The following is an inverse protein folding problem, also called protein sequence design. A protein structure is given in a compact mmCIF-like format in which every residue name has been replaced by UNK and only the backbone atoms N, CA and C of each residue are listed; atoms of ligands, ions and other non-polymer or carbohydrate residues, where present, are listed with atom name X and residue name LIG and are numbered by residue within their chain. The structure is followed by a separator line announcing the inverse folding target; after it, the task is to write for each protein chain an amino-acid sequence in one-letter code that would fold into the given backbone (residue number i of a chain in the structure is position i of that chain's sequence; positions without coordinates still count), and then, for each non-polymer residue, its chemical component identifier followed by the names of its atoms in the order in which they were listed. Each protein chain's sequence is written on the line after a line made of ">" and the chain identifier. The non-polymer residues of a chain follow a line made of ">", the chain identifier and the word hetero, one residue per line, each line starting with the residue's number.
data_IF_956868953519
#
_entry.id   IF_956868953519
#
_cell.length_a   1.000
_cell.length_b   1.000
_cell.length_c   1.000
_cell.angle_alpha   90.00
_cell.angle_beta   90.00
_cell.angle_gamma   90.00
#
_symmetry.space_group_name_H-M   'P 1'
#
loop_
_entity.id
_entity.type
_entity.pdbx_description
1 polymer ?
#
# COMPACT_ATOMS: atom_id res chain seq x y z
N UNK A 1 16.25 -20.45 -4.59
CA UNK A 1 15.20 -20.19 -5.60
C UNK A 1 14.48 -19.05 -5.42
N UNK A 2 14.20 -18.15 -6.95
CA UNK A 2 13.52 -17.31 -6.62
C UNK A 2 11.94 -17.29 -6.96
N UNK A 3 11.54 -16.72 -5.45
CA UNK A 3 10.30 -16.64 -5.66
C UNK A 3 9.76 -15.28 -6.39
N UNK A 4 8.20 -15.00 -5.51
CA UNK A 4 8.04 -13.45 -5.80
C UNK A 4 8.47 -12.93 -5.70
N UNK A 5 8.88 -11.44 -5.51
CA UNK A 5 9.63 -10.79 -5.57
C UNK A 5 9.18 -9.16 -4.91
N UNK A 6 8.22 -9.10 -3.88
CA UNK A 6 7.45 -8.35 -3.22
C UNK A 6 5.86 -8.17 -3.93
N UNK A 7 5.90 -6.94 -3.49
CA UNK A 7 4.04 -6.45 -3.91
C UNK A 7 4.62 -6.15 -5.36
N UNK A 8 3.33 -6.38 -6.24
CA UNK A 8 3.09 -6.34 -7.47
C UNK A 8 2.44 -4.36 -7.51
N UNK A 9 1.20 -4.79 -7.23
CA UNK A 9 0.50 -3.47 -6.80
C UNK A 9 -0.73 -4.02 -5.55
N UNK A 10 -1.18 -2.67 -5.11
CA UNK A 10 -2.33 -3.27 -4.09
C UNK A 10 -3.90 -2.41 -5.19
N UNK A 11 -4.98 -3.35 -4.70
CA UNK A 11 -6.14 -2.69 -5.50
C UNK A 11 -6.94 -2.30 -4.16
N UNK A 12 -7.57 -0.81 -4.19
CA UNK A 12 -8.74 -1.03 -3.27
C UNK A 12 -10.03 -0.62 -3.79
N UNK A 13 -10.66 -0.01 -2.93
CA UNK A 13 -12.42 0.07 -3.23
C UNK A 13 -12.48 1.64 -2.65
N UNK A 14 -12.46 2.42 -3.49
CA UNK A 14 -12.86 3.79 -3.71
C UNK A 14 -14.84 4.33 -3.76
N UNK A 15 -14.73 5.52 -3.30
CA UNK A 15 -16.39 5.89 -3.40
C UNK A 15 -16.34 6.86 -5.01
N UNK A 16 -16.46 7.85 -4.69
CA UNK A 16 -16.16 9.33 -6.00
C UNK A 16 -15.01 9.23 -6.70
N UNK A 17 -14.84 9.09 -8.17
CA UNK A 17 -13.70 8.70 -8.60
C UNK A 17 -12.53 10.04 -8.98
N UNK A 18 -13.71 11.30 -9.14
CA UNK A 18 -12.84 12.67 -9.18
C UNK A 18 -12.10 12.47 -7.63
N UNK A 19 -13.02 12.51 -6.63
CA UNK A 19 -12.41 12.63 -5.13
C UNK A 19 -10.82 12.19 -5.09
N UNK A 20 -11.36 10.48 -5.26
CA UNK A 20 -9.99 9.69 -5.62
C UNK A 20 -8.94 10.18 -6.54
N UNK A 21 -9.40 10.71 -7.33
CA UNK A 21 -8.34 11.18 -8.41
C UNK A 21 -7.67 12.62 -7.69
N UNK A 22 -8.36 13.52 -7.33
CA UNK A 22 -7.66 14.70 -6.52
C UNK A 22 -7.20 14.51 -6.01
N UNK A 23 -7.01 13.18 -5.14
CA UNK A 23 -6.45 12.47 -3.46
C UNK A 23 -5.31 12.58 -4.03
N UNK A 24 -4.87 11.50 -4.82
CA UNK A 24 -3.61 10.70 -4.83
C UNK A 24 -2.96 11.71 -6.17
N UNK A 25 -3.11 12.26 -6.81
CA UNK A 25 -2.52 13.29 -7.73
C UNK A 25 -2.11 14.77 -6.93
N UNK A 26 -2.97 15.20 -6.47
CA UNK A 26 -2.87 16.64 -5.76
C UNK A 26 -2.36 16.43 -4.60
N UNK A 27 -2.89 15.77 -3.68
CA UNK A 27 -2.50 15.45 -2.16
C UNK A 27 -1.45 14.62 -2.16
N UNK A 28 -1.18 13.51 -2.72
CA UNK A 28 0.10 12.80 -2.72
C UNK A 28 0.89 12.75 -3.57
N UNK A 29 1.02 13.65 -4.90
CA UNK A 29 1.42 14.26 -5.88
C UNK A 29 2.09 12.70 -6.64
N UNK A 30 0.64 11.59 -6.64
CA UNK A 30 1.10 10.37 -7.52
C UNK A 30 0.57 10.74 -8.88
N UNK A 31 1.30 10.03 -10.20
CA UNK A 31 0.88 9.76 -11.41
C UNK A 31 -0.01 8.98 -11.69
N UNK A 32 -1.16 9.56 -12.24
CA UNK A 32 -2.24 8.96 -12.79
C UNK A 32 -1.58 7.86 -13.89
N UNK A 33 -1.39 6.66 -13.48
CA UNK A 33 -0.45 5.90 -14.83
C UNK A 33 -1.27 5.62 -16.15
N UNK A 34 -2.37 5.17 -15.18
CA UNK A 34 -3.45 4.27 -16.50
C UNK A 34 -4.56 4.37 -15.74
N UNK A 35 -5.86 4.94 -16.90
CA UNK A 35 -7.31 5.05 -16.48
C UNK A 35 -8.06 4.35 -17.60
N UNK A 36 -8.62 2.83 -16.57
CA UNK A 36 -9.58 2.10 -17.80
C UNK A 36 -10.83 1.78 -16.94
N UNK A 37 -11.35 0.78 -17.99
CA UNK A 37 -12.39 0.21 -16.68
C UNK A 37 -12.00 -1.43 -16.06
N UNK A 38 -12.72 -1.86 -14.97
CA UNK A 38 -12.66 -2.96 -14.79
C UNK A 38 -13.21 -4.35 -15.32
N UNK A 39 -12.21 -5.16 -15.66
CA UNK A 39 -12.61 -6.10 -16.24
C UNK A 39 -14.15 -6.74 -16.38
N UNK A 40 -14.03 -7.02 -15.02
CA UNK A 40 -15.18 -7.85 -14.08
C UNK A 40 -16.83 -6.89 -14.19
N UNK A 41 -16.34 -6.03 -14.32
CA UNK A 41 -17.52 -4.48 -14.23
C UNK A 41 -17.02 -3.47 -15.42
N UNK A 42 -17.27 -3.39 -16.08
CA UNK A 42 -16.98 -2.39 -17.50
C UNK A 42 -17.72 -0.93 -17.23
N UNK A 43 -18.60 -0.88 -16.46
CA UNK A 43 -19.24 0.28 -16.33
C UNK A 43 -18.78 1.07 -14.86
N UNK A 44 -17.22 0.36 -14.17
CA UNK A 44 -16.40 0.87 -13.42
C UNK A 44 -15.48 0.94 -13.60
N UNK A 45 -14.87 2.54 -13.32
CA UNK A 45 -13.66 2.97 -13.65
C UNK A 45 -12.61 2.09 -13.25
N UNK A 46 -11.47 1.90 -13.59
CA UNK A 46 -9.87 1.25 -13.05
C UNK A 46 -8.96 2.09 -12.89
N UNK A 47 -8.42 2.68 -12.10
CA UNK A 47 -7.82 4.08 -11.86
C UNK A 47 -6.32 3.62 -11.41
N UNK A 48 -5.18 3.77 -12.01
CA UNK A 48 -3.76 3.39 -11.27
C UNK A 48 -2.69 4.33 -10.79
N UNK A 49 -2.70 4.65 -9.87
CA UNK A 49 -1.93 5.53 -9.83
C UNK A 49 0.00 5.33 -9.54
N UNK A 50 1.01 5.80 -9.38
CA UNK A 50 2.31 5.38 -9.20
C UNK A 50 3.23 6.02 -9.61
N UNK A 51 4.82 5.77 -9.88
CA UNK A 51 5.61 6.58 -9.87
C UNK A 51 5.54 7.07 -11.24
N UNK A 52 6.74 8.02 -11.78
CA UNK A 52 6.53 8.33 -13.36
C UNK A 52 6.39 7.02 -13.99
N UNK A 53 7.35 6.28 -14.07
CA UNK A 53 6.85 4.98 -14.66
C UNK A 53 5.47 4.21 -14.87
N UNK A 54 5.28 3.89 -13.48
CA UNK A 54 4.39 3.15 -12.97
C UNK A 54 4.55 1.72 -12.98
N UNK A 55 6.23 1.74 -11.99
CA UNK A 55 6.72 0.30 -12.07
C UNK A 55 5.84 -0.41 -11.07
N UNK A 56 6.23 -2.06 -11.29
CA UNK A 56 5.58 -2.83 -10.11
C UNK A 56 6.53 -2.75 -8.85
N UNK A 57 5.58 -2.41 -7.83
CA UNK A 57 5.65 -2.25 -6.61
C UNK A 57 5.71 -0.85 -6.07
N UNK A 58 4.77 0.47 -7.20
CA UNK A 58 4.91 1.42 -7.24
C UNK A 58 3.03 1.76 -7.27
N UNK A 59 2.39 0.85 -7.65
CA UNK A 59 0.72 1.01 -8.04
C UNK A 59 0.32 0.90 -7.07
N UNK A 60 -0.70 1.95 -7.22
CA UNK A 60 -1.95 1.46 -6.12
C UNK A 60 -3.12 1.75 -7.07
N UNK A 61 -4.13 0.91 -7.16
CA UNK A 61 -5.12 1.13 -8.26
C UNK A 61 -6.50 1.41 -7.32
N UNK A 62 -7.85 1.77 -7.92
CA UNK A 62 -8.84 1.87 -7.13
C UNK A 62 -9.87 1.10 -8.12
N UNK A 63 -11.08 0.54 -8.03
CA UNK A 63 -12.19 0.71 -8.27
C UNK A 63 -13.08 1.37 -7.74
N UNK A 64 -13.78 2.36 -8.34
CA UNK A 64 -14.45 3.66 -7.34
C UNK A 64 -15.74 2.76 -8.13
N UNK A 65 -16.77 2.22 -7.25
CA UNK A 65 -17.73 1.84 -6.75
C UNK A 65 -18.90 2.54 -5.39
N UNK A 66 -19.29 4.10 -6.17
CA UNK A 66 -19.88 5.10 -5.04
C UNK A 66 -21.08 4.37 -4.70
N UNK A 67 -21.59 3.35 -5.12
CA UNK A 67 -23.02 2.79 -4.57
C UNK A 67 -22.47 1.72 -3.39
N UNK A 68 -21.32 1.42 -3.34
CA UNK A 68 -20.88 0.53 -1.86
C UNK A 68 -21.57 0.97 -0.69
N UNK A 69 -21.39 0.51 0.53
CA UNK A 69 -21.54 1.43 2.19
C UNK A 69 -19.81 1.29 2.41
N UNK A 70 -19.67 2.32 3.09
CA UNK A 70 -18.40 2.58 3.84
C UNK A 70 -17.80 1.56 4.28
N UNK A 71 -16.74 1.08 4.51
CA UNK A 71 -15.88 -0.53 4.76
C UNK A 71 -15.50 -0.39 6.01
N UNK A 72 -15.52 -1.50 6.75
CA UNK A 72 -14.84 -1.71 7.85
C UNK A 72 -13.54 -2.21 8.23
N UNK A 73 -12.37 -1.37 8.13
CA UNK A 73 -11.21 -2.29 7.44
C UNK A 73 -10.89 -3.31 8.98
N UNK A 74 -10.56 -4.17 9.15
CA UNK A 74 -10.58 -5.35 10.34
C UNK A 74 -9.92 -6.73 10.19
N UNK A 75 -10.25 -7.21 10.77
CA UNK A 75 -9.63 -9.12 10.73
C UNK A 75 -10.01 -9.39 9.58
N UNK A 76 -8.72 -10.07 8.99
CA UNK A 76 -9.18 -10.89 7.49
C UNK A 76 -9.07 -10.40 6.39
N UNK A 77 -8.33 -8.59 6.52
CA UNK A 77 -8.17 -7.96 5.27
C UNK A 77 -7.02 -7.47 5.58
N UNK A 78 -6.32 -6.53 4.41
CA UNK A 78 -5.72 -5.77 4.46
C UNK A 78 -5.80 -4.42 5.13
N UNK A 79 -5.37 -3.93 5.66
CA UNK A 79 -5.81 -2.74 7.03
C UNK A 79 -5.11 -1.99 7.03
N UNK A 80 -3.74 -1.00 6.28
CA UNK A 80 -3.00 -0.54 5.83
C UNK A 80 -2.37 -0.56 4.58
N UNK A 81 -2.10 0.56 3.67
CA UNK A 81 -1.28 0.53 2.75
C UNK A 81 -0.13 1.79 3.37
N UNK A 82 1.42 1.57 3.32
CA UNK A 82 2.61 1.32 3.25
C UNK A 82 3.30 2.62 2.33
N UNK A 83 3.31 4.03 2.30
CA UNK A 83 4.45 4.08 1.11
C UNK A 83 5.75 4.88 1.66
N UNK A 84 7.09 4.27 0.85
CA UNK A 84 8.15 5.03 0.78
C UNK A 84 8.29 6.46 0.57
N UNK A 85 9.13 7.72 1.63
CA UNK A 85 9.43 8.83 1.21
C UNK A 85 10.64 9.07 1.76
N UNK A 86 11.62 10.18 1.23
CA UNK A 86 13.15 10.16 2.17
C UNK A 86 12.90 10.95 3.14
N UNK A 87 13.84 10.17 3.79
CA UNK A 87 14.14 10.59 5.35
C UNK A 87 13.95 12.16 5.59
N UNK A 88 14.58 13.20 4.60
CA UNK A 88 14.51 13.98 4.63
C UNK A 88 13.28 15.15 4.62
N UNK A 89 12.19 14.50 4.05
CA UNK A 89 10.94 14.64 3.69
C UNK A 89 9.73 14.78 5.29
N UNK A 90 10.63 14.20 5.92
CA UNK A 90 9.73 14.76 7.62
C UNK A 90 8.71 15.50 7.51
N UNK A 91 8.89 16.71 7.99
CA UNK A 91 8.76 18.20 7.91
C UNK A 91 7.85 18.33 7.17
N UNK A 92 7.93 18.37 5.86
CA UNK A 92 7.19 18.80 4.54
C UNK A 92 6.18 17.96 4.28
N UNK A 93 5.52 16.40 4.80
CA UNK A 93 5.11 15.60 4.91
C UNK A 93 4.24 15.84 6.23
N UNK A 94 4.27 16.62 7.45
CA UNK A 94 3.69 16.78 7.99
C UNK A 94 3.20 18.06 7.93
N UNK A 95 3.81 18.98 7.37
CA UNK A 95 2.86 20.00 7.06
C UNK A 95 1.79 20.28 6.06
N UNK A 96 2.29 19.61 5.26
CA UNK A 96 1.59 19.15 3.87
C UNK A 96 0.13 18.54 4.20
N UNK A 97 0.15 17.55 5.22
CA UNK A 97 -0.97 16.98 5.30
C UNK A 97 -1.49 17.69 6.36
N UNK A 98 -1.05 18.73 7.56
CA UNK A 98 -1.75 18.90 8.24
C UNK A 98 -2.65 19.94 7.83
N UNK A 99 -1.89 20.77 6.67
CA UNK A 99 -2.36 22.42 6.21
C UNK A 99 -3.65 21.76 4.91
N UNK A 100 -3.63 20.67 4.67
CA UNK A 100 -4.95 19.96 3.83
C UNK A 100 -5.65 19.47 4.89
N UNK A 101 -5.68 19.23 6.21
CA UNK A 101 -6.88 19.15 7.24
C UNK A 101 -7.02 17.58 7.39
N UNK A 102 -6.09 17.14 6.69
CA UNK A 102 -5.82 15.53 6.90
C UNK A 102 -5.86 14.75 8.16
N UNK A 103 -5.17 15.88 9.39
CA UNK A 103 -5.11 14.98 10.71
C UNK A 103 -3.98 13.50 10.69
N UNK A 104 -2.96 13.87 10.31
CA UNK A 104 -1.83 12.84 10.26
C UNK A 104 -1.57 13.11 12.13
N UNK A 105 -1.08 11.14 11.77
CA UNK A 105 -0.94 10.79 13.59
C UNK A 105 0.63 11.88 13.86
N UNK A 106 0.47 11.84 15.10
CA UNK A 106 2.07 12.33 15.53
C UNK A 106 3.29 11.58 15.01
N UNK A 107 4.61 11.51 14.64
CA UNK A 107 5.74 10.80 13.92
C UNK A 107 5.92 9.79 15.16
N UNK A 108 5.67 8.21 14.87
CA UNK A 108 6.10 7.30 15.73
C UNK A 108 6.88 6.15 14.90
N UNK A 109 7.40 5.45 15.93
CA UNK A 109 8.72 4.20 15.61
C UNK A 109 7.54 2.83 15.40
N UNK A 110 7.78 2.02 14.28
CA UNK A 110 7.84 0.51 14.05
C UNK A 110 9.08 0.11 13.75
N UNK A 111 9.39 -0.73 14.03
CA UNK A 111 10.33 -1.86 13.70
C UNK A 111 11.58 -0.84 13.74
N UNK A 112 11.76 0.46 14.16
CA UNK A 112 13.08 1.16 13.79
C UNK A 112 12.44 2.27 13.11
N UNK A 113 11.54 2.00 12.04
CA UNK A 113 11.04 2.70 11.01
C UNK A 113 10.20 4.15 11.71
N UNK A 114 10.63 5.67 11.12
CA UNK A 114 9.53 6.64 11.38
C UNK A 114 8.62 6.72 10.81
N UNK A 115 7.09 6.74 11.30
CA UNK A 115 6.06 6.74 10.25
C UNK A 115 4.85 7.84 10.83
N UNK A 116 4.34 8.25 9.62
CA UNK A 116 3.05 8.96 9.97
C UNK A 116 1.50 8.65 9.35
N UNK A 117 0.66 8.25 10.10
CA UNK A 117 -1.07 7.91 9.62
C UNK A 117 -1.64 8.81 9.32
N UNK A 118 -2.50 8.69 8.41
CA UNK A 118 -3.43 9.17 8.10
C UNK A 118 -4.39 8.26 7.30
N UNK A 119 -5.22 9.20 6.88
CA UNK A 119 -6.47 8.52 5.54
C UNK A 119 -6.98 9.09 4.08
N UNK A 120 -7.21 8.43 3.37
CA UNK A 120 -7.58 8.49 2.27
C UNK A 120 -9.23 9.24 2.82
N UNK A 121 -9.84 10.09 1.53
CA UNK A 121 -11.62 10.57 1.77
C UNK A 121 -12.10 8.97 1.90
N UNK A 122 -12.36 7.91 1.41
CA UNK A 122 -13.39 7.01 1.72
C UNK A 122 -12.83 6.56 3.41
N UNK A 123 -11.90 6.59 3.52
CA UNK A 123 -10.98 6.05 5.01
C UNK A 123 -10.09 5.08 5.09
N UNK A 124 -9.41 4.74 4.29
CA UNK A 124 -8.52 3.71 3.81
C UNK A 124 -7.23 4.56 4.09
N UNK A 125 -6.61 3.48 5.78
CA UNK A 125 -5.49 3.80 5.95
C UNK A 125 -4.35 3.86 5.44
N UNK A 126 -3.69 4.97 5.24
CA UNK A 126 -2.06 4.92 4.69
C UNK A 126 -1.23 5.40 5.63
N UNK A 127 0.01 5.09 4.97
CA UNK A 127 1.18 5.78 6.41
C UNK A 127 2.27 5.86 5.21
N UNK A 128 3.22 7.05 5.33
CA UNK A 128 4.47 7.49 5.04
C UNK A 128 5.40 6.97 5.85
N UNK A 129 6.44 5.78 5.28
CA UNK A 129 7.22 6.05 6.22
C UNK A 129 8.46 6.37 5.60
N UNK A 130 9.51 7.48 6.44
CA UNK A 130 10.55 8.06 6.24
C UNK A 130 11.79 6.44 5.98
N UNK A 131 11.52 6.58 4.54
CA UNK A 131 13.12 5.33 4.68
C UNK A 131 14.02 5.70 4.35
N UNK A 132 14.94 5.58 4.78
CA UNK A 132 16.53 5.49 4.31
C UNK A 132 16.90 5.22 2.51
N UNK A 133 16.28 3.90 2.15
CA UNK A 133 16.24 3.65 1.03
C UNK A 133 16.01 4.55 -0.46
N UNK A 134 14.57 5.07 0.02
CA UNK A 134 14.09 5.99 -0.59
C UNK A 134 15.29 7.34 -0.93
N UNK A 135 16.26 7.97 0.05
CA UNK A 135 16.95 8.72 -0.07
C UNK A 135 17.89 8.73 -1.50
N UNK A 136 17.84 7.50 -2.40
CA UNK A 136 19.01 7.57 -3.42
C UNK A 136 18.11 7.25 -4.67
N UNK A 137 16.44 7.36 -4.55
CA UNK A 137 15.96 7.31 -5.76
C UNK A 137 14.63 8.34 -5.96
N UNK A 138 15.42 8.78 -7.46
CA UNK A 138 14.39 9.89 -7.62
C UNK A 138 12.78 10.09 -7.62
N UNK A 139 12.39 11.44 -7.17
CA UNK A 139 11.04 11.46 -7.37
C UNK A 139 10.22 11.53 -8.64
N UNK A 140 9.26 11.46 -8.67
CA UNK A 140 8.24 11.97 -9.91
C UNK A 140 8.54 13.60 -10.23
N UNK A 141 8.95 14.67 -10.80
CA UNK A 141 8.95 16.19 -10.86
C UNK A 141 7.84 16.63 -11.27
N UNK A 142 7.15 15.89 -11.98
CA UNK A 142 5.95 16.76 -12.97
C UNK A 142 4.30 16.46 -11.93
N UNK A 143 4.55 15.87 -10.68
CA UNK A 143 3.54 16.09 -9.91
C UNK A 143 3.59 17.59 -8.77
N UNK A 144 2.24 17.65 -7.61
CA UNK A 144 1.97 18.27 -7.13
C UNK A 144 2.68 18.61 -5.80
N UNK A 145 3.69 17.84 -5.66
CA UNK A 145 4.87 16.81 -4.61
C UNK A 145 6.23 17.39 -5.39
N UNK A 146 7.07 18.48 -4.54
CA UNK A 146 8.37 18.21 -5.19
C UNK A 146 8.90 16.96 -5.19
N UNK A 147 9.91 16.88 -6.27
CA UNK A 147 10.51 15.44 -6.81
C UNK A 147 11.47 14.82 -5.53
N UNK A 148 12.23 15.86 -4.65
CA UNK A 148 12.99 15.81 -3.16
C UNK A 148 12.02 15.62 -2.43
N UNK A 149 10.56 15.74 -2.62
CA UNK A 149 9.81 14.89 -1.00
C UNK A 149 8.78 13.85 -1.95
N UNK A 150 8.27 13.46 -3.56
CA UNK A 150 7.71 12.71 -3.70
C UNK A 150 7.68 11.33 -3.39
N UNK A 151 6.26 10.60 -2.54
CA UNK A 151 6.66 8.93 -2.68
C UNK A 151 7.41 8.25 -3.87
N UNK A 152 8.14 7.42 -3.26
CA UNK A 152 9.44 6.87 -4.16
C UNK A 152 8.55 5.13 -4.65
N UNK A 153 7.62 4.88 -4.12
CA UNK A 153 6.52 3.46 -4.00
C UNK A 153 5.90 3.20 -3.14
N UNK A 154 5.35 2.23 -3.30
CA UNK A 154 5.00 1.06 -1.64
C UNK A 154 5.75 0.57 -0.96
N UNK A 155 6.31 0.84 0.20
CA UNK A 155 6.92 0.35 1.38
C UNK A 155 6.59 -0.80 1.65
N UNK A 156 5.02 -1.44 2.23
CA UNK A 156 4.39 -2.72 2.53
C UNK A 156 2.81 -2.10 2.56
N UNK A 157 2.26 -3.10 3.62
CA UNK A 157 0.72 -3.52 3.97
C UNK A 157 0.97 -4.11 4.97
N UNK A 158 -0.41 -3.57 5.61
CA UNK A 158 -0.62 -4.41 6.80
C UNK A 158 -1.66 -5.32 6.67
N UNK A 159 -1.40 -6.44 7.17
CA UNK A 159 -2.38 -7.49 6.88
C UNK A 159 -3.32 -7.38 8.60
N UNK A 160 -4.58 -7.63 8.91
CA UNK A 160 -5.13 -8.34 10.23
C UNK A 160 -5.47 -9.75 10.49
N UNK A 161 -4.95 -10.23 11.83
CA UNK A 161 -5.37 -12.20 11.16
C UNK A 161 -5.56 -12.30 12.36
N UNK A 162 -6.69 -13.29 12.84
CA UNK A 162 -6.76 -13.98 14.03
C UNK A 162 -5.75 -14.98 14.34
N UNK A 163 -4.73 -15.06 13.56
CA UNK A 163 -3.36 -15.37 13.94
C UNK A 163 -2.51 -15.69 12.91
N UNK A 164 -1.49 -14.95 12.86
CA UNK A 164 -0.20 -14.77 11.99
C UNK A 164 0.41 -15.83 11.11
N UNK A 165 0.23 -16.96 11.49
CA UNK A 165 1.16 -18.50 11.19
C UNK A 165 0.55 -18.58 9.90
N UNK A 166 -0.39 -19.07 9.46
CA UNK A 166 -0.91 -19.46 7.94
C UNK A 166 -0.09 -18.69 7.09
N UNK A 167 -0.92 -17.32 7.25
CA UNK A 167 -0.31 -16.08 6.09
C UNK A 167 1.18 -16.41 5.94
N UNK A 168 1.62 -15.89 7.33
CA UNK A 168 3.10 -15.84 7.27
C UNK A 168 4.22 -17.23 7.05
N UNK A 169 3.47 -18.65 7.05
CA UNK A 169 3.90 -19.63 6.23
C UNK A 169 4.00 -20.01 4.70
N UNK A 170 2.25 -18.86 4.30
CA UNK A 170 2.81 -18.36 3.07
C UNK A 170 3.56 -17.60 2.13
N UNK A 171 3.69 -16.46 2.86
CA UNK A 171 4.68 -15.60 2.41
C UNK A 171 6.32 -16.12 2.55
N UNK A 172 6.82 -17.09 3.50
CA UNK A 172 7.78 -17.56 3.44
C UNK A 172 7.78 -18.84 2.44
N UNK A 173 7.25 -19.66 2.37
CA UNK A 173 7.09 -20.70 1.63
C UNK A 173 6.67 -20.47 -0.24
N UNK A 174 6.20 -19.88 -0.50
CA UNK A 174 5.92 -19.36 -1.60
C UNK A 174 5.84 -18.32 -2.00
N UNK A 175 5.99 -16.92 -1.00
CA UNK A 175 5.84 -15.88 -2.02
C UNK A 175 7.47 -14.86 -1.73
N UNK A 176 8.15 -15.77 -1.10
CA UNK A 176 9.74 -15.03 -0.91
C UNK A 176 10.14 -14.18 0.27
N UNK A 177 9.05 -14.05 1.21
CA UNK A 177 9.34 -13.24 2.01
C UNK A 177 10.33 -14.12 3.39
N UNK A 178 11.33 -13.52 4.27
CA UNK A 178 11.92 -14.36 5.09
C UNK A 178 11.32 -13.14 6.59
N UNK A 179 11.02 -13.77 7.45
CA UNK A 179 10.47 -13.47 8.58
C UNK A 179 11.38 -12.11 9.65
N UNK A 180 11.21 -11.17 9.11
CA UNK A 180 12.22 -10.28 10.18
C UNK A 180 11.99 -9.75 11.84
N UNK A 181 11.13 -10.16 12.06
CA UNK A 181 10.78 -10.35 13.76
C UNK A 181 9.44 -9.90 14.36
N UNK A 182 9.21 -9.83 15.01
CA UNK A 182 7.99 -9.12 16.29
C UNK A 182 7.86 -7.93 16.73
N UNK A 183 7.12 -7.13 17.14
CA UNK A 183 6.81 -6.12 17.87
C UNK A 183 5.37 -6.28 18.37
N UNK A 184 5.11 -6.95 19.28
CA UNK A 184 4.20 -6.95 20.45
C UNK A 184 3.00 -7.75 19.57
N UNK A 185 2.42 -7.66 19.47
CA UNK A 185 1.20 -8.63 18.40
C UNK A 185 1.57 -8.61 16.71
N UNK A 186 2.15 -7.83 16.11
CA UNK A 186 2.93 -7.33 14.61
C UNK A 186 3.95 -8.52 14.45
N UNK A 187 4.23 -9.14 13.57
CA UNK A 187 4.77 -9.96 13.08
C UNK A 187 5.68 -9.17 11.29
N UNK A 188 6.53 -8.55 11.23
CA UNK A 188 7.38 -8.01 9.80
C UNK A 188 7.99 -9.14 9.16
N UNK A 189 7.27 -9.33 7.96
CA UNK A 189 7.93 -10.19 6.68
C UNK A 189 8.54 -9.03 6.50
N UNK A 190 9.58 -9.63 5.32
CA UNK A 190 10.68 -9.03 4.19
C UNK A 190 11.18 -9.40 2.97
N UNK A 191 10.81 -9.08 2.15
CA UNK A 191 11.40 -9.49 0.68
C UNK A 191 13.11 -8.96 0.43
N UNK A 192 13.28 -8.94 -0.80
CA UNK A 192 14.70 -8.29 -1.16
C UNK A 192 13.97 -7.47 -2.80
N UNK A 193 12.69 -7.22 -2.85
CA UNK A 193 12.34 -5.93 -3.44
C UNK A 193 12.45 -4.72 -2.86
N UNK A 194 12.71 -4.10 -4.74
CA UNK A 194 13.47 -2.54 -4.34
C UNK A 194 11.93 -1.82 -3.60
N UNK A 195 10.61 -1.82 -4.15
CA UNK A 195 9.33 -1.78 -3.37
C UNK A 195 8.38 -3.08 -3.16
N UNK A 196 7.44 -2.57 -2.09
CA UNK A 196 6.52 -3.44 -1.67
C UNK A 196 7.14 -4.49 -1.01
N UNK A 197 8.42 -4.39 -0.65
CA UNK A 197 9.02 -5.52 0.05
C UNK A 197 8.50 -5.60 1.68
N UNK A 198 8.03 -5.02 2.25
CA UNK A 198 7.19 -5.05 3.80
C UNK A 198 5.87 -5.92 3.65
N UNK A 199 5.39 -6.93 4.25
CA UNK A 199 4.44 -7.00 5.29
C UNK A 199 4.10 -7.38 5.98
N UNK A 200 3.27 -6.79 7.14
CA UNK A 200 3.05 -6.77 8.55
C UNK A 200 1.95 -7.30 8.90
N UNK A 201 1.35 -8.61 9.71
CA UNK A 201 0.99 -9.20 10.03
C UNK A 201 -0.13 -8.62 11.80
N UNK A 202 -0.96 -8.35 11.82
CA UNK A 202 -0.91 -8.07 13.55
C UNK A 202 -2.06 -9.45 13.45
N UNK A 203 -1.97 -9.90 15.12
CA UNK A 203 -2.78 -10.98 15.49
C UNK A 203 -3.82 -9.84 16.41
N UNK A 204 -5.00 -10.10 15.54
CA UNK A 204 -6.31 -9.36 15.90
C UNK A 204 -7.71 -10.25 16.33
N UNK A 205 -7.85 -9.70 17.69
CA UNK A 205 -9.09 -10.83 18.24
C UNK A 205 -10.18 -9.50 17.77
N UNK A 206 -11.43 -10.17 17.26
CA UNK A 206 -12.76 -9.34 17.21
C UNK A 206 -13.68 -9.72 15.84
N UNK A 207 -14.54 -8.79 15.19
CA UNK A 207 -14.99 -9.48 13.68
C UNK A 207 -14.20 -9.72 13.07
N UNK A 208 -14.58 -9.64 11.82
CA UNK A 208 -14.10 -9.80 10.59
C UNK A 208 -14.72 -8.61 10.07
N UNK A 209 -13.39 -7.79 9.36
CA UNK A 209 -13.78 -6.47 8.51
C UNK A 209 -14.76 -6.88 7.51
N UNK A 210 -15.25 -5.59 7.37
CA UNK A 210 -16.44 -5.65 5.96
C UNK A 210 -15.72 -4.67 4.74
N UNK A 211 -15.42 -5.52 4.01
CA UNK A 211 -15.66 -4.97 2.63
C UNK A 211 -16.32 -3.70 2.40
N UNK A 212 -15.85 -2.34 1.26
CA UNK A 212 -16.44 -1.56 1.05
C UNK A 212 -15.41 -0.06 0.84
N UNK A 213 -16.21 0.98 0.75
CA UNK A 213 -15.15 2.13 0.31
C UNK A 213 -14.61 2.57 1.45
N UNK A 214 -12.86 2.33 0.71
CA UNK A 214 -11.99 2.49 2.12
C UNK A 214 -11.35 1.24 2.69
N UNK A 215 -11.45 0.55 2.07
CA UNK A 215 -10.64 -0.95 2.36
C UNK A 215 -10.36 -1.43 1.10
N UNK A 216 -8.96 -2.34 1.27
CA UNK A 216 -7.95 -3.01 0.12
C UNK A 216 -9.12 -4.46 -0.32
N UNK A 217 -8.95 -4.12 -1.69
CA UNK A 217 -9.69 -5.50 -2.34
C UNK A 217 -8.50 -6.28 -2.63
N UNK A 218 -7.73 -6.36 -2.97
CA UNK A 218 -6.15 -7.21 -3.17
C UNK A 218 -4.77 -6.57 -3.03
N UNK A 219 -4.11 -7.66 -2.80
CA UNK A 219 -2.74 -6.85 -2.84
C UNK A 219 -2.08 -8.47 -3.83
N UNK A 220 -1.56 -7.96 -5.27
CA UNK A 220 -0.80 -8.71 -6.03
C UNK A 220 0.66 -8.79 -5.95
N UNK A 221 0.86 -9.66 -6.09
CA UNK A 221 2.20 -9.96 -5.71
C UNK A 221 3.28 -10.25 -6.94
N UNK A 222 4.46 -9.97 -7.18
CA UNK A 222 4.77 -10.18 -7.88
C UNK A 222 5.60 -11.96 -8.72
N UNK A 223 5.58 -12.53 -10.20
CA UNK A 223 6.06 -13.63 -10.24
C UNK A 223 7.43 -12.93 -10.81
N UNK A 224 7.93 -14.03 -10.83
CA UNK A 224 9.25 -13.82 -11.63
C UNK A 224 9.39 -14.03 -12.92
N UNK A 225 8.26 -14.78 -13.45
CA UNK A 225 8.29 -15.22 -15.33
C UNK A 225 6.61 -16.04 -15.05
N UNK A 226 6.23 -15.99 -16.00
CA UNK A 226 4.10 -16.80 -16.48
C UNK A 226 4.65 -18.24 -15.54
N UNK A 227 5.78 -19.21 -15.57
CA UNK A 227 5.80 -20.65 -15.35
C UNK A 227 5.92 -20.57 -13.85
N UNK A 228 6.60 -18.94 -12.94
CA UNK A 228 6.53 -19.31 -11.69
C UNK A 228 5.15 -18.98 -11.28
N UNK A 229 4.61 -18.37 -12.06
CA UNK A 229 3.15 -17.77 -12.03
C UNK A 229 1.89 -18.91 -11.65
N UNK A 230 2.08 -20.01 -12.49
CA UNK A 230 1.64 -21.42 -12.78
C UNK A 230 2.24 -21.96 -12.11
N UNK A 231 3.25 -21.93 -11.38
CA UNK A 231 3.59 -23.06 -9.63
C UNK A 231 2.79 -22.44 -8.49
N UNK A 232 2.84 -21.42 -8.18
CA UNK A 232 2.47 -20.55 -7.52
C UNK A 232 0.78 -21.02 -7.33
N UNK A 233 0.21 -20.54 -8.11
CA UNK A 233 -1.14 -20.70 -8.75
C UNK A 233 -1.73 -21.81 -8.15
N UNK A 234 -0.66 -23.37 -7.99
CA UNK A 234 -1.10 -25.03 -8.16
C UNK A 234 -1.47 -25.36 -6.80
N UNK A 235 -0.52 -24.34 -5.94
CA UNK A 235 -0.31 -24.71 -4.21
C UNK A 235 -1.49 -23.92 -3.57
#
# INVERSE_FOLDING_TARGET
>A
MNQTNGIHHITAIAGNPQQNYEFYTQVLGLRLVKKTVNFDDPATYHLYYGNEAGEAGTVLTFFPWEHLHKGKPDRGQAVAVSFSVPTASKQFWIDRLRKLNLNPTEVFKRFGDEIIGFQDPDGLHLELVFDPLSDNINGWNAGAVPAQHAIRGIYGATLAEKNYGPTGNLLEQDLGFDYAGQLDNRHRYQSDARFGSIIEIIDQFGPSGQSGKGTVHHIAFRAADDRRQEEIGRN
#
